data_IF_576078896486
#
_entry.id   IF_576078896486
#
_cell.length_a   1.000
_cell.length_b   1.000
_cell.length_c   1.000
_cell.angle_alpha   90.00
_cell.angle_beta   90.00
_cell.angle_gamma   90.00
#
_symmetry.space_group_name_H-M   'P 1'
#
loop_
_entity.id
_entity.type
_entity.pdbx_description
1 polymer ?
#
# COMPACT_ATOMS: atom_id res chain seq x y z
N UNK A 1 -5.16 -3.04 -7.26
CA UNK A 1 -5.05 -1.68 -8.06
C UNK A 1 -4.38 -1.93 -9.16
N UNK A 2 -5.01 -2.18 -10.59
CA UNK A 2 -3.90 -2.10 -11.90
C UNK A 2 -2.88 -0.95 -12.35
N UNK A 3 -1.67 -1.01 -12.20
CA UNK A 3 -1.08 -0.25 -12.74
C UNK A 3 -0.57 -0.77 -14.51
N UNK A 4 -1.28 -0.08 -15.45
CA UNK A 4 -1.13 0.07 -16.79
C UNK A 4 0.22 0.37 -17.35
N UNK A 5 1.53 0.62 -16.76
CA UNK A 5 2.57 1.14 -17.22
C UNK A 5 3.53 0.05 -16.85
N UNK A 6 3.16 -1.00 -15.90
CA UNK A 6 3.59 -2.43 -15.73
C UNK A 6 3.13 -3.60 -15.71
N UNK A 7 1.97 -3.93 -16.01
CA UNK A 7 1.30 -5.34 -16.00
C UNK A 7 0.94 -5.65 -14.75
N UNK A 8 1.61 -4.83 -13.90
CA UNK A 8 1.23 -4.65 -11.87
C UNK A 8 -0.08 -5.05 -11.66
N UNK A 9 -0.72 -6.01 -10.68
CA UNK A 9 -1.61 -5.85 -9.96
C UNK A 9 -0.90 -5.75 -8.51
N UNK A 10 -1.66 -4.85 -7.68
CA UNK A 10 -1.01 -4.58 -6.27
C UNK A 10 -2.18 -4.70 -5.49
N UNK A 11 -2.17 -5.90 -4.78
CA UNK A 11 -3.35 -6.10 -3.27
C UNK A 11 -2.55 -5.76 -2.12
N UNK A 12 -3.62 -4.91 -1.24
CA UNK A 12 -3.23 -4.62 0.18
C UNK A 12 -3.87 -5.91 0.89
N UNK A 13 -3.07 -6.47 1.36
CA UNK A 13 -3.24 -7.59 2.39
C UNK A 13 -3.75 -7.05 4.37
N UNK A 14 -4.90 -7.31 4.07
CA UNK A 14 -5.11 -6.36 5.96
C UNK A 14 -4.72 -7.24 6.73
N UNK A 15 -4.86 -8.83 6.63
CA UNK A 15 -4.15 -9.53 7.55
C UNK A 15 -2.93 -10.30 6.98
N UNK A 16 -2.33 -10.01 6.24
CA UNK A 16 -0.98 -10.26 5.35
C UNK A 16 0.28 -9.15 6.02
N UNK A 17 -0.46 -7.95 6.90
CA UNK A 17 0.16 -6.97 7.00
C UNK A 17 1.11 -6.73 6.13
N UNK A 18 0.68 -6.40 4.44
CA UNK A 18 1.78 -6.08 3.55
C UNK A 18 0.62 -5.72 2.02
N UNK A 19 1.70 -5.79 0.86
CA UNK A 19 1.56 -5.33 -0.12
C UNK A 19 1.68 -6.54 -1.13
N UNK A 20 0.80 -7.34 -1.82
CA UNK A 20 0.80 -8.00 -2.27
C UNK A 20 0.89 -7.52 -3.87
N UNK A 21 1.97 -7.91 -4.72
CA UNK A 21 2.18 -7.74 -6.27
C UNK A 21 2.13 -8.96 -7.03
N UNK A 22 0.95 -8.98 -8.23
CA UNK A 22 1.28 -9.46 -9.13
C UNK A 22 1.90 -9.19 -10.12
N UNK A 23 2.16 -9.83 -10.93
CA UNK A 23 2.61 -9.74 -12.27
C UNK A 23 1.86 -10.64 -12.99
N UNK A 24 0.63 -10.02 -13.74
CA UNK A 24 -0.30 -10.51 -14.40
C UNK A 24 0.65 -11.02 -15.47
N UNK A 25 1.87 -10.45 -16.49
CA UNK A 25 1.82 -11.40 -17.51
C UNK A 25 2.26 -13.16 -16.84
N UNK A 26 3.18 -13.03 -16.42
CA UNK A 26 3.54 -14.35 -15.62
C UNK A 26 3.04 -15.35 -14.57
N UNK A 27 2.07 -14.43 -14.07
CA UNK A 27 1.28 -14.74 -12.91
C UNK A 27 2.04 -15.02 -11.90
N UNK A 28 2.81 -14.33 -11.27
CA UNK A 28 3.95 -14.13 -10.55
C UNK A 28 3.44 -13.94 -9.34
N UNK A 29 3.68 -14.23 -8.11
CA UNK A 29 3.22 -13.08 -6.78
C UNK A 29 4.77 -12.48 -6.33
N UNK A 30 4.66 -11.18 -5.88
CA UNK A 30 5.86 -10.99 -4.87
C UNK A 30 4.69 -10.38 -3.75
N UNK A 31 5.58 -10.75 -2.39
CA UNK A 31 4.77 -10.26 -1.58
C UNK A 31 6.06 -8.96 -0.37
N UNK A 32 5.91 -7.78 0.01
CA UNK A 32 5.98 -6.76 0.62
C UNK A 32 5.33 -6.33 2.05
N UNK A 33 6.32 -7.06 2.78
CA UNK A 33 5.57 -6.97 4.68
C UNK A 33 5.68 -5.05 4.45
N UNK A 34 4.84 -4.58 5.06
CA UNK A 34 4.86 -3.80 5.81
C UNK A 34 5.28 -3.91 7.11
N UNK A 35 5.18 -2.45 7.94
CA UNK A 35 5.31 -2.43 9.66
C UNK A 35 4.60 -4.16 9.90
N UNK A 36 5.50 -4.54 10.76
CA UNK A 36 4.81 -5.93 11.59
C UNK A 36 4.02 -5.77 12.30
N UNK A 37 4.03 -4.30 12.87
CA UNK A 37 2.65 -4.03 14.31
C UNK A 37 1.53 -4.46 13.68
N UNK A 38 0.97 -5.49 14.85
CA UNK A 38 -0.42 -6.55 14.26
C UNK A 38 -1.64 -5.45 14.24
N UNK A 39 -1.13 -4.12 14.35
CA UNK A 39 -2.79 -2.75 13.63
C UNK A 39 -2.43 -2.10 12.52
N UNK A 40 -1.30 -2.47 12.35
CA UNK A 40 -1.12 -1.92 10.67
C UNK A 40 -2.10 -3.17 9.88
N UNK A 41 -3.04 -2.69 9.40
CA UNK A 41 -3.92 -3.15 8.64
C UNK A 41 -4.60 -2.62 7.14
N UNK A 42 -3.29 -2.81 6.27
CA UNK A 42 -3.42 -1.96 5.33
C UNK A 42 -4.99 -2.28 4.12
N UNK A 43 -5.32 -1.18 3.76
CA UNK A 43 -6.79 -0.88 3.76
C UNK A 43 -6.83 -0.74 2.17
N UNK A 44 -7.20 0.51 2.06
CA UNK A 44 -7.39 1.32 0.59
C UNK A 44 -5.93 2.11 0.23
N UNK A 45 -5.55 2.00 -1.20
CA UNK A 45 -4.49 2.68 -1.65
C UNK A 45 -4.92 3.15 -3.41
N UNK A 46 -3.88 4.27 -3.06
CA UNK A 46 -4.13 5.19 -4.40
C UNK A 46 -2.24 4.94 -4.76
N UNK A 47 -2.63 5.16 -6.15
CA UNK A 47 -0.75 5.61 -7.12
C UNK A 47 -0.60 7.01 -7.09
N UNK A 48 0.31 7.80 -6.92
CA UNK A 48 0.34 8.88 -7.47
C UNK A 48 1.16 9.01 -8.83
N UNK A 49 1.59 10.12 -9.51
CA UNK A 49 2.39 10.51 -10.91
C UNK A 49 3.40 9.90 -10.66
N UNK A 50 4.32 9.93 -9.55
CA UNK A 50 5.72 9.21 -9.57
C UNK A 50 5.86 7.73 -9.59
N UNK A 51 4.42 7.26 -9.33
CA UNK A 51 4.45 6.16 -9.40
C UNK A 51 4.47 5.26 -7.99
N UNK A 52 4.74 5.68 -6.88
CA UNK A 52 4.23 5.47 -5.67
C UNK A 52 3.05 5.12 -5.02
N UNK A 53 2.98 3.92 -4.43
CA UNK A 53 1.89 3.31 -3.74
C UNK A 53 1.70 4.14 -2.61
N UNK A 54 0.56 5.30 -2.22
CA UNK A 54 0.15 5.56 -0.88
C UNK A 54 -1.46 4.52 -0.39
N UNK A 55 -0.17 4.21 1.09
CA UNK A 55 -1.40 2.98 1.21
C UNK A 55 -1.85 3.23 2.98
N UNK A 56 -3.33 3.30 3.28
CA UNK A 56 -3.78 3.14 4.32
C UNK A 56 -3.94 2.44 5.01
N UNK A 57 -3.07 2.98 6.77
CA UNK A 57 -3.36 1.53 7.75
C UNK A 57 -4.18 2.01 8.74
N UNK A 58 -5.37 0.47 8.47
CA UNK A 58 -6.48 1.27 8.94
C UNK A 58 -6.56 1.18 10.01
N UNK A 59 -5.81 0.40 11.40
CA UNK A 59 -5.80 0.76 12.42
C UNK A 59 -4.62 1.52 13.26
N UNK A 60 -4.28 1.60 12.52
CA UNK A 60 -2.38 2.27 12.64
C UNK A 60 -2.04 3.66 12.85
N UNK A 61 -3.43 4.64 12.33
CA UNK A 61 -3.08 6.05 12.41
C UNK A 61 -1.63 6.66 11.76
N UNK A 62 -1.72 5.53 10.68
CA UNK A 62 -0.27 5.72 9.67
C UNK A 62 -0.73 5.65 8.44
N UNK A 63 0.01 6.46 7.38
CA UNK A 63 -0.21 6.06 5.88
C UNK A 63 1.51 5.76 5.37
N UNK A 64 0.99 4.35 4.51
CA UNK A 64 2.45 3.21 4.46
C UNK A 64 2.56 4.51 2.55
N UNK A 65 3.96 5.23 2.49
CA UNK A 65 4.14 5.40 0.89
C UNK A 65 5.60 5.00 0.42
N UNK A 66 4.81 3.69 -0.55
CA UNK A 66 5.58 2.70 -1.25
C UNK A 66 6.15 2.76 -2.60
N UNK A 67 7.55 2.81 -2.69
CA UNK A 67 8.42 2.64 -4.24
C UNK A 67 7.78 0.67 -4.21
N UNK A 68 6.98 0.62 -5.46
CA UNK A 68 6.70 -0.97 -5.73
C UNK A 68 7.55 -1.54 -6.48
N UNK A 69 9.05 -0.93 -7.37
CA UNK A 69 9.75 -1.43 -7.91
C UNK A 69 10.83 -2.50 -6.90
N UNK A 70 11.14 -1.21 -5.35
CA UNK A 70 11.76 -1.41 -5.03
C UNK A 70 11.30 -2.38 -3.52
N UNK A 71 10.33 -2.07 -3.07
CA UNK A 71 9.65 -2.58 -2.14
C UNK A 71 10.46 -1.98 -0.80
N UNK A 72 11.08 -0.90 -1.02
CA UNK A 72 11.17 0.10 -0.23
C UNK A 72 9.86 0.89 0.34
N UNK A 73 9.42 1.73 1.51
CA UNK A 73 8.38 2.24 2.43
C UNK A 73 8.99 3.57 3.30
N UNK A 74 7.65 4.23 3.03
CA UNK A 74 7.91 5.15 4.32
C UNK A 74 7.00 5.24 5.00
N UNK A 75 6.64 5.69 6.32
CA UNK A 75 5.12 5.82 6.86
C UNK A 75 5.31 7.33 7.35
N UNK A 76 3.93 7.89 7.55
CA UNK A 76 3.85 8.96 7.49
C UNK A 76 2.79 8.72 9.32
N UNK A 77 2.57 9.72 9.99
CA UNK A 77 1.92 9.85 11.03
C UNK A 77 0.62 10.61 10.60
N UNK A 78 -0.85 10.02 11.05
CA UNK A 78 -1.99 10.67 10.50
C UNK A 78 -2.45 11.10 12.62
N UNK A 79 -1.81 12.79 12.22
CA UNK A 79 -2.18 13.56 13.57
C UNK A 79 -3.21 12.99 14.45
N UNK A 80 -4.52 12.68 13.90
CA UNK A 80 -5.42 12.19 14.91
C UNK A 80 -5.49 11.07 14.88
N UNK A 81 -5.79 10.67 16.53
CA UNK A 81 -5.91 9.00 16.92
C UNK A 81 -7.23 8.33 16.49
N UNK A 82 -7.23 7.24 16.01
CA UNK A 82 -8.41 6.37 16.05
C UNK A 82 -8.83 6.76 14.73
N UNK A 83 -7.81 7.44 14.22
CA UNK A 83 -8.52 7.66 12.87
C UNK A 83 -9.13 6.61 11.52
N UNK A 84 -9.29 5.19 11.44
CA UNK A 84 -9.56 4.46 10.69
C UNK A 84 -9.56 4.79 9.08
N UNK A 85 -8.14 4.95 9.13
CA UNK A 85 -8.45 5.93 7.42
C UNK A 85 -8.27 4.59 6.57
N UNK A 86 -9.02 4.39 5.61
CA UNK A 86 -9.44 3.52 4.78
C UNK A 86 -9.53 3.76 3.49
N UNK A 87 -9.33 4.74 3.08
CA UNK A 87 -9.65 5.61 1.32
C UNK A 87 -8.61 6.64 1.38
N UNK A 88 -8.23 6.58 0.48
CA UNK A 88 -6.99 7.59 -0.42
C UNK A 88 -7.20 8.20 -2.04
N UNK A 89 -7.25 9.51 -1.94
CA UNK A 89 -7.16 9.71 -3.41
C UNK A 89 -5.56 10.85 -3.53
N UNK A 90 -5.45 10.18 -4.75
CA UNK A 90 -4.48 10.72 -5.07
C UNK A 90 -4.70 12.45 -6.35
N UNK A 91 -3.94 13.23 -5.80
CA UNK A 91 -5.02 14.41 -7.09
C UNK A 91 -3.56 14.34 -7.43
N UNK A 92 -3.84 14.45 -9.28
CA UNK A 92 -2.88 14.48 -10.54
C UNK A 92 -2.20 15.76 -10.20
#
# INVERSE_FOLDING_TARGET
MEDPRNDQVYVTEHEGHGLLVLDSLISMFKSYPLDQNPSNLPYGMTLDADGHLWIAQHTYDKVAVVDPSTGQYVQIDIPSKNSFTQWLVATG
#
